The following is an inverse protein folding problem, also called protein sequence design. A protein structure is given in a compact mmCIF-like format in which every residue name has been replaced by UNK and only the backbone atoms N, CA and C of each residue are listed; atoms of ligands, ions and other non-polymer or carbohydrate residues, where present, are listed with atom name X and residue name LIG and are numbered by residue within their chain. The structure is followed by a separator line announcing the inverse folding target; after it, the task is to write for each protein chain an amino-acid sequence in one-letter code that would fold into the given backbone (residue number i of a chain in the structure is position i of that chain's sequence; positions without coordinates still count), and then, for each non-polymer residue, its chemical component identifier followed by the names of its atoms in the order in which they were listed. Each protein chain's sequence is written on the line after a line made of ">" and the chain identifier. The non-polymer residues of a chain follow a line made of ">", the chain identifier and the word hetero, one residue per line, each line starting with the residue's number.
data_IF_756836200906
#
_entry.id   IF_756836200906
#
_cell.length_a   1.000
_cell.length_b   1.000
_cell.length_c   1.000
_cell.angle_alpha   90.00
_cell.angle_beta   90.00
_cell.angle_gamma   90.00
#
_symmetry.space_group_name_H-M   'P 1'
#
loop_
_entity.id
_entity.type
_entity.pdbx_description
1 polymer ?
#
# COMPACT_ATOMS: atom_id res chain seq x y z
N UNK A 1 28.91 -15.09 -8.77
CA UNK A 1 27.83 -15.45 -8.37
C UNK A 1 27.65 -16.73 -9.46
N UNK A 2 26.99 -18.08 -9.13
CA UNK A 2 26.51 -18.95 -9.83
C UNK A 2 24.88 -18.15 -9.81
N UNK A 3 24.67 -18.96 -11.12
CA UNK A 3 22.94 -18.79 -11.29
C UNK A 3 22.30 -18.91 -10.27
N UNK A 4 22.30 -19.94 -9.45
CA UNK A 4 21.78 -20.48 -8.39
C UNK A 4 21.53 -19.42 -7.29
N UNK A 5 23.03 -18.89 -6.97
CA UNK A 5 22.49 -18.06 -6.28
C UNK A 5 22.26 -16.28 -6.56
N UNK A 6 22.08 -16.35 -7.39
CA UNK A 6 21.39 -14.82 -7.82
C UNK A 6 19.76 -15.16 -8.12
N UNK A 7 19.50 -16.84 -8.27
CA UNK A 7 17.76 -16.89 -8.16
C UNK A 7 16.85 -16.55 -6.94
N UNK A 8 18.03 -17.44 -6.00
CA UNK A 8 17.73 -16.89 -4.93
C UNK A 8 17.89 -15.89 -4.32
N UNK A 9 18.93 -14.68 -4.54
CA UNK A 9 18.73 -13.37 -4.15
C UNK A 9 17.61 -12.72 -4.33
N UNK A 10 17.17 -12.39 -5.64
CA UNK A 10 16.42 -12.22 -6.43
C UNK A 10 14.59 -12.39 -5.85
N UNK A 11 14.60 -13.61 -5.30
CA UNK A 11 13.11 -14.31 -4.58
C UNK A 11 13.36 -14.06 -3.08
N UNK A 12 14.52 -13.57 -2.71
CA UNK A 12 14.44 -13.27 -1.31
C UNK A 12 14.22 -11.35 -1.37
N UNK A 13 14.96 -10.90 -2.08
CA UNK A 13 13.92 -9.09 -2.90
C UNK A 13 12.78 -9.14 -2.77
N UNK A 14 11.96 -10.42 -4.01
CA UNK A 14 11.14 -9.78 -3.96
C UNK A 14 10.04 -10.11 -2.70
N UNK A 15 10.30 -11.16 -1.85
CA UNK A 15 9.69 -11.94 -0.53
C UNK A 15 9.67 -10.82 0.60
N UNK A 16 10.94 -9.90 0.91
CA UNK A 16 11.13 -9.12 1.63
C UNK A 16 10.78 -7.74 1.06
N UNK A 17 10.69 -7.58 0.00
CA UNK A 17 9.66 -6.21 -0.32
C UNK A 17 8.34 -5.97 -0.13
N UNK A 18 7.54 -7.54 -0.09
CA UNK A 18 6.00 -7.59 -0.23
C UNK A 18 5.88 -7.77 1.75
N UNK A 19 6.68 -8.17 2.21
CA UNK A 19 6.58 -8.22 3.84
C UNK A 19 6.88 -7.19 4.20
N UNK A 20 8.17 -6.00 3.31
CA UNK A 20 8.40 -4.70 3.96
C UNK A 20 6.58 -3.75 3.53
N UNK A 21 6.36 -3.94 2.23
CA UNK A 21 5.23 -3.00 2.17
C UNK A 21 4.21 -3.68 2.98
N UNK A 22 3.80 -4.39 3.34
CA UNK A 22 2.51 -4.72 4.03
C UNK A 22 2.63 -4.74 5.53
N UNK A 23 3.47 -4.93 6.23
CA UNK A 23 3.61 -5.39 7.68
C UNK A 23 4.22 -3.55 8.13
N UNK A 24 5.40 -2.87 7.13
CA UNK A 24 5.61 -1.59 7.70
C UNK A 24 4.56 -0.58 7.48
N UNK A 25 3.86 -0.97 6.51
CA UNK A 25 2.76 -0.35 5.71
C UNK A 25 1.69 0.26 6.69
N UNK A 26 1.51 -1.37 7.04
CA UNK A 26 0.53 -1.40 8.30
C UNK A 26 0.27 -0.60 9.77
N UNK A 27 2.27 -1.16 10.56
CA UNK A 27 2.75 -0.03 11.30
C UNK A 27 2.59 1.26 10.85
N UNK A 28 3.18 1.77 10.16
CA UNK A 28 2.95 3.29 9.92
C UNK A 28 1.71 4.40 9.45
N UNK A 29 1.01 3.38 8.79
CA UNK A 29 -0.44 3.92 8.81
C UNK A 29 -1.31 3.60 10.02
N UNK A 30 -0.82 2.90 10.97
CA UNK A 30 -1.68 2.46 11.95
C UNK A 30 -1.15 3.46 13.08
N UNK A 31 0.23 3.84 13.51
CA UNK A 31 0.82 4.47 14.67
C UNK A 31 1.04 6.03 13.94
N UNK A 32 0.86 6.74 12.79
CA UNK A 32 0.43 8.03 12.21
C UNK A 32 -0.36 8.51 12.79
N UNK A 33 -1.57 7.66 11.39
CA UNK A 33 -2.74 8.02 11.29
C UNK A 33 -3.92 7.54 12.62
N UNK A 34 -3.63 7.17 12.95
CA UNK A 34 -4.93 6.53 13.69
C UNK A 34 -4.94 7.53 15.02
N UNK A 35 -3.38 7.77 15.29
CA UNK A 35 -3.30 8.34 16.41
C UNK A 35 -3.07 10.16 16.85
N UNK A 36 -3.13 10.48 15.10
CA UNK A 36 -3.19 11.97 15.26
C UNK A 36 -4.85 12.31 14.81
N UNK A 37 -5.74 11.75 13.98
CA UNK A 37 -6.89 11.70 13.20
C UNK A 37 -7.85 10.48 14.32
N UNK A 38 -8.70 10.51 15.00
CA UNK A 38 -9.26 9.57 15.64
C UNK A 38 -11.16 9.85 14.80
N UNK A 39 -10.66 8.72 14.05
CA UNK A 39 -12.60 9.39 13.21
C UNK A 39 -13.90 8.69 13.71
N UNK A 40 -14.18 9.39 13.77
CA UNK A 40 -15.31 8.98 14.91
C UNK A 40 -16.71 8.23 13.71
N UNK A 41 -16.61 7.94 12.82
CA UNK A 41 -17.65 7.11 12.01
C UNK A 41 -17.53 5.63 12.20
N UNK A 42 -18.25 5.28 13.52
CA UNK A 42 -18.52 3.75 13.72
C UNK A 42 -19.54 2.78 12.65
N UNK A 43 -19.04 3.08 11.25
CA UNK A 43 -19.89 2.19 10.65
C UNK A 43 -19.22 1.53 9.45
N UNK A 44 -19.53 -0.11 9.84
CA UNK A 44 -18.76 -1.53 8.70
C UNK A 44 -18.17 -2.55 9.63
N UNK A 45 -17.37 -3.39 8.76
CA UNK A 45 -17.06 -4.87 9.69
C UNK A 45 -15.79 -4.33 10.01
N UNK A 46 -15.39 -4.88 11.81
CA UNK A 46 -14.78 -4.60 12.42
C UNK A 46 -13.45 -5.15 11.74
N UNK A 47 -12.23 -4.54 11.58
CA UNK A 47 -11.19 -4.10 10.58
C UNK A 47 -11.38 -4.76 9.43
N UNK A 48 -11.96 -4.28 8.89
CA UNK A 48 -12.02 -4.27 7.11
C UNK A 48 -11.01 -3.13 6.63
N UNK A 49 -10.99 -2.00 7.58
CA UNK A 49 -9.95 -0.93 6.72
C UNK A 49 -8.45 -1.38 6.64
N UNK A 50 -8.26 -2.42 7.83
CA UNK A 50 -6.97 -2.99 7.59
C UNK A 50 -6.71 -3.87 6.49
N UNK A 51 -7.94 -4.82 6.71
CA UNK A 51 -7.74 -5.88 5.27
C UNK A 51 -7.31 -5.18 4.09
N UNK A 52 -8.51 -4.22 3.43
CA UNK A 52 -8.09 -3.81 2.52
C UNK A 52 -7.42 -3.09 2.10
N UNK A 53 -6.82 -2.15 3.18
CA UNK A 53 -5.27 -1.56 3.09
C UNK A 53 -4.45 -2.25 2.71
N UNK A 54 -4.32 -3.68 3.20
CA UNK A 54 -3.57 -4.53 3.55
C UNK A 54 -3.35 -5.20 1.44
N UNK A 55 -4.41 -5.56 1.32
CA UNK A 55 -4.95 -5.63 -0.22
C UNK A 55 -4.45 -4.69 -0.75
N UNK A 56 -5.07 -3.57 -0.89
CA UNK A 56 -4.07 -2.24 -1.60
C UNK A 56 -2.71 -2.29 -1.91
N UNK A 57 -2.00 -2.55 -0.81
CA UNK A 57 -0.58 -2.26 -0.48
C UNK A 57 -0.01 -3.31 -1.69
N UNK A 58 -0.79 -4.58 -1.50
CA UNK A 58 -0.02 -5.71 -2.10
C UNK A 58 0.14 -5.64 -3.44
N UNK A 59 -1.37 -4.87 -4.26
CA UNK A 59 -1.97 -4.71 -5.34
C UNK A 59 -0.71 -3.74 -5.98
N UNK A 60 -0.67 -2.39 -5.32
CA UNK A 60 0.35 -1.51 -5.60
C UNK A 60 1.67 -1.88 -5.85
N UNK A 61 2.24 -2.74 -5.01
CA UNK A 61 3.28 -3.11 -5.32
C UNK A 61 3.59 -4.08 -6.52
N UNK A 62 2.67 -4.84 -6.38
CA UNK A 62 2.69 -5.47 -7.68
C UNK A 62 2.88 -4.78 -9.35
N UNK A 63 1.74 -3.83 -9.45
CA UNK A 63 1.44 -3.27 -10.33
C UNK A 63 3.09 -1.57 -10.38
N UNK A 64 3.68 -1.72 -9.41
CA UNK A 64 4.99 -0.74 -9.70
C UNK A 64 6.10 -1.55 -10.08
N UNK A 65 6.26 -3.19 -9.76
CA UNK A 65 7.55 -3.88 -9.89
C UNK A 65 6.78 -4.49 -11.28
N UNK A 66 5.52 -4.76 -11.87
CA UNK A 66 4.94 -4.88 -13.44
C UNK A 66 5.36 -3.52 -13.82
N UNK A 67 5.88 -2.22 -13.93
CA UNK A 67 5.57 -1.32 -14.63
C UNK A 67 4.48 -0.55 -14.59
N UNK A 68 3.13 -1.13 -14.13
CA UNK A 68 2.10 -0.80 -14.32
C UNK A 68 1.00 0.51 -13.74
N UNK A 69 1.89 1.97 -13.76
CA UNK A 69 0.93 2.64 -13.09
C UNK A 69 -0.01 3.03 -13.36
N UNK A 70 -0.70 2.71 -14.27
CA UNK A 70 -1.92 3.20 -14.67
C UNK A 70 -3.20 2.84 -13.98
N UNK A 71 -2.59 1.51 -13.62
CA UNK A 71 -3.51 0.37 -12.39
C UNK A 71 -3.75 0.98 -11.25
N UNK A 72 -2.54 1.71 -10.99
CA UNK A 72 -2.30 2.15 -9.63
C UNK A 72 -3.46 3.18 -9.76
N UNK A 73 -3.69 3.68 -10.44
CA UNK A 73 -4.20 5.06 -10.24
C UNK A 73 -5.70 4.63 -10.71
N UNK A 74 -6.23 2.94 -11.08
CA UNK A 74 -7.18 2.58 -11.36
C UNK A 74 -8.24 2.03 -9.79
N UNK A 75 -6.97 1.63 -8.78
CA UNK A 75 -7.26 0.93 -7.79
C UNK A 75 -8.02 1.94 -7.17
N UNK A 76 -7.20 3.28 -6.97
CA UNK A 76 -7.65 4.52 -6.04
C UNK A 76 -8.83 4.94 -6.46
N UNK A 77 -8.69 5.24 -7.80
CA UNK A 77 -10.06 5.62 -8.03
C UNK A 77 -11.50 4.49 -7.94
N UNK A 78 -11.27 3.71 -7.71
CA UNK A 78 -12.79 2.23 -7.53
C UNK A 78 -12.99 2.46 -5.91
N UNK A 79 -11.59 2.58 -5.65
CA UNK A 79 -11.94 2.50 -4.15
C UNK A 79 -12.22 3.63 -3.24
N UNK A 80 -12.39 5.09 -4.31
CA UNK A 80 -13.10 5.97 -3.78
C UNK A 80 -14.31 6.06 -3.98
N UNK A 81 -15.00 6.09 -5.52
CA UNK A 81 -16.24 5.46 -6.00
C UNK A 81 -16.40 4.64 -4.95
N UNK A 82 -16.22 3.76 -4.52
CA UNK A 82 -16.73 2.30 -3.83
C UNK A 82 -17.48 3.28 -2.11
N UNK A 83 -16.60 4.25 -1.72
CA UNK A 83 -16.94 4.77 -0.60
C UNK A 83 -17.20 6.48 -0.81
N UNK A 84 -17.61 7.01 -1.99
CA UNK A 84 -18.04 8.32 -2.44
C UNK A 84 -18.98 8.96 -1.08
N UNK A 85 -19.99 8.09 -0.70
CA UNK A 85 -21.02 8.65 -0.11
C UNK A 85 -20.27 9.17 1.60
N UNK A 86 -19.45 7.84 2.18
CA UNK A 86 -18.77 8.57 3.20
C UNK A 86 -17.72 9.25 3.31
N UNK A 87 -17.39 10.34 1.76
CA UNK A 87 -15.97 10.73 1.79
C UNK A 87 -16.81 12.35 1.33
N UNK A 88 -18.44 12.51 1.61
CA UNK A 88 -19.07 13.38 1.72
C UNK A 88 -18.45 14.25 3.77
N UNK A 89 -18.38 13.73 4.46
CA UNK A 89 -17.94 13.88 5.72
C UNK A 89 -16.75 14.14 5.52
N UNK A 90 -16.60 15.53 5.51
CA UNK A 90 -14.91 16.08 5.59
C UNK A 90 -13.81 15.44 6.25
N UNK A 91 -14.56 14.93 7.84
CA UNK A 91 -13.08 14.55 8.64
C UNK A 91 -13.28 13.03 7.86
N UNK A 92 -14.04 12.56 7.51
CA UNK A 92 -13.55 10.79 6.95
C UNK A 92 -12.59 11.04 5.98
N UNK A 93 -13.15 12.24 5.19
CA UNK A 93 -12.50 12.37 3.72
C UNK A 93 -11.29 12.54 4.12
N UNK A 94 -10.59 13.37 4.97
CA UNK A 94 -9.51 13.85 5.17
C UNK A 94 -8.44 12.71 5.64
N UNK A 95 -9.10 11.75 6.51
CA UNK A 95 -8.63 10.93 7.33
C UNK A 95 -7.91 9.52 6.16
N UNK A 96 -9.44 9.66 5.57
CA UNK A 96 -9.23 8.29 4.26
C UNK A 96 -7.92 8.81 3.25
N UNK A 97 -8.07 10.40 2.46
CA UNK A 97 -6.97 11.08 1.73
C UNK A 97 -5.53 10.67 2.00
N UNK A 98 -5.29 11.12 3.46
CA UNK A 98 -4.00 10.74 4.16
C UNK A 98 -3.45 9.61 4.06
N UNK A 99 -4.23 8.56 4.52
CA UNK A 99 -4.66 7.37 4.75
C UNK A 99 -3.97 6.55 3.24
N UNK A 100 -5.04 6.92 2.58
CA UNK A 100 -5.09 6.33 1.18
C UNK A 100 -3.13 6.91 0.40
N UNK A 101 -2.89 8.30 0.39
CA UNK A 101 -1.92 8.84 -0.61
C UNK A 101 -0.55 7.89 0.28
N UNK A 102 -0.64 8.16 2.05
CA UNK A 102 0.61 7.38 2.44
C UNK A 102 0.91 6.42 2.05
N UNK A 103 -0.28 5.20 1.96
CA UNK A 103 0.22 4.03 1.97
C UNK A 103 0.61 3.82 0.54
N UNK A 104 0.24 4.44 -0.47
CA UNK A 104 0.35 3.91 -1.89
C UNK A 104 1.64 4.88 -2.13
N UNK A 105 1.78 5.79 -1.56
CA UNK A 105 3.36 6.83 -1.62
C UNK A 105 4.03 5.74 -0.93
N UNK A 106 4.30 4.63 0.10
CA UNK A 106 4.90 3.94 0.52
C UNK A 106 5.13 2.97 0.08
N UNK A 107 4.05 2.04 -0.84
CA UNK A 107 4.70 0.97 -1.54
C UNK A 107 4.78 1.65 -2.68
N UNK A 108 4.68 2.46 -3.74
CA UNK A 108 5.75 2.90 -4.52
C UNK A 108 7.28 2.87 -4.40
N UNK A 109 7.63 4.01 -3.23
CA UNK A 109 9.34 3.91 -2.92
C UNK A 109 9.47 2.61 -2.64
N UNK A 110 8.91 1.64 -1.90
CA UNK A 110 9.29 0.25 -2.11
C UNK A 110 9.52 -0.40 -2.73
N UNK A 111 8.53 -0.25 -4.04
CA UNK A 111 8.67 -1.17 -5.21
C UNK A 111 9.54 -0.33 -5.93
N UNK A 112 10.11 0.61 -6.35
CA UNK A 112 11.21 1.31 -7.13
C UNK A 112 11.86 1.08 -6.48
N UNK A 113 12.39 1.12 -5.28
CA UNK A 113 13.60 0.58 -4.71
C UNK A 113 13.87 -0.87 -4.92
N UNK A 114 13.01 -1.63 -4.61
CA UNK A 114 13.27 -2.92 -5.47
C UNK A 114 13.59 -3.20 -6.36
N UNK A 115 13.24 -2.68 -7.43
CA UNK A 115 13.51 -2.33 -8.58
C UNK A 115 14.84 -2.10 -8.92
N UNK A 116 14.98 -1.08 -8.46
CA UNK A 116 16.21 -0.58 -8.79
C UNK A 116 17.62 -1.69 -7.75
N UNK A 117 17.06 -2.43 -6.38
CA UNK A 117 17.91 -2.77 -5.99
C UNK A 117 18.24 -4.23 -7.38
N UNK A 118 17.23 -4.93 -7.63
CA UNK A 118 16.85 -5.97 -8.37
C UNK A 118 18.33 -5.86 -9.76
N UNK A 119 18.18 -4.14 -10.09
CA UNK A 119 19.07 -4.03 -11.64
C UNK A 119 20.32 -3.79 -11.54
N UNK A 120 20.65 -4.12 -10.25
CA UNK A 120 22.38 -4.00 -9.77
C UNK A 120 22.63 -5.49 -9.53
N UNK A 121 21.76 -6.26 -9.70
CA UNK A 121 21.84 -8.05 -9.22
C UNK A 121 22.24 -8.57 -10.52
#
# INVERSE_FOLDING_TARGET
>A
MTCLELTIARMLIYFSSYVLAVAFGHAVVRHVILTRYPTTQAGGLKGAGAAIGCLERFLALTFVLVGQYEALAVIVAAKSIARFEELKCREFAEYYLIGTLSSILLAMLIGIFTSWLLSLL
#
